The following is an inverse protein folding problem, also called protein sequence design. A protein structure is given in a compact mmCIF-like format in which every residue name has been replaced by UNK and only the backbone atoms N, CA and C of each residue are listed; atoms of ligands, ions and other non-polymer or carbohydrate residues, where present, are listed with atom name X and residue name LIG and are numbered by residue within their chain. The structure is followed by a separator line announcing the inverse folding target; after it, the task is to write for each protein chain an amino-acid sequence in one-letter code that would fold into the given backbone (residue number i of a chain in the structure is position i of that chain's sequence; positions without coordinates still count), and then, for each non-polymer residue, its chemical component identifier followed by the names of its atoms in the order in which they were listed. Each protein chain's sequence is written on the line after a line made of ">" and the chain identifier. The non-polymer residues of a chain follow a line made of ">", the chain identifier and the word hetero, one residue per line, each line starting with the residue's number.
data_IF_202352915005
#
_entry.id   IF_202352915005
#
_cell.length_a   1.000
_cell.length_b   1.000
_cell.length_c   1.000
_cell.angle_alpha   90.00
_cell.angle_beta   90.00
_cell.angle_gamma   90.00
#
_symmetry.space_group_name_H-M   'P 1'
#
loop_
_entity.id
_entity.type
_entity.pdbx_description
1 polymer ?
#
# COMPACT_ATOMS: atom_id res chain seq x y z
N UNK A 1 6.63 -12.38 -13.09
CA UNK A 1 4.95 -12.28 -12.76
C UNK A 1 4.08 -12.05 -14.18
N UNK A 2 3.08 -12.69 -13.93
CA UNK A 2 2.22 -12.74 -15.36
C UNK A 2 1.54 -11.38 -16.12
N UNK A 3 0.98 -11.60 -17.19
CA UNK A 3 0.54 -10.38 -17.62
C UNK A 3 -0.97 -10.02 -16.35
N UNK A 4 -1.40 -10.95 -16.07
CA UNK A 4 -2.67 -11.07 -15.12
C UNK A 4 -2.34 -10.14 -13.89
N UNK A 5 -1.48 -9.96 -13.66
CA UNK A 5 -1.45 -8.98 -12.32
C UNK A 5 -0.98 -7.86 -12.48
N UNK A 6 -1.15 -6.83 -11.45
CA UNK A 6 -0.83 -5.71 -11.60
C UNK A 6 -0.45 -4.94 -10.26
N UNK A 7 0.70 -4.20 -10.15
CA UNK A 7 1.13 -3.46 -9.45
C UNK A 7 0.42 -2.45 -8.88
N UNK A 8 0.13 -2.18 -7.57
CA UNK A 8 -0.68 -1.05 -6.87
C UNK A 8 0.46 -0.58 -6.33
N UNK A 9 0.67 0.92 -6.28
CA UNK A 9 1.56 1.35 -5.29
C UNK A 9 0.77 2.80 -4.49
N UNK A 10 0.52 2.41 -3.39
CA UNK A 10 -0.26 3.72 -2.80
C UNK A 10 0.29 4.00 -1.15
N UNK A 11 0.18 5.23 -1.03
CA UNK A 11 0.70 5.68 0.12
C UNK A 11 -0.31 5.72 0.97
N UNK A 12 -0.40 5.46 2.37
CA UNK A 12 -1.63 5.67 2.90
C UNK A 12 -0.72 6.59 4.78
N UNK A 13 -1.80 7.13 5.37
CA UNK A 13 -1.20 8.35 6.07
C UNK A 13 -2.55 8.06 7.24
N UNK A 14 -1.98 7.34 8.62
CA UNK A 14 -2.54 7.02 9.40
C UNK A 14 -2.90 7.69 11.29
N UNK A 15 -2.99 7.69 12.07
CA UNK A 15 -2.91 8.10 13.04
C UNK A 15 -2.32 6.99 13.71
N UNK A 16 -0.76 7.37 14.39
CA UNK A 16 0.01 6.54 14.76
C UNK A 16 -0.46 6.42 16.64
N UNK A 17 -1.43 5.26 16.82
CA UNK A 17 -1.65 4.90 17.81
C UNK A 17 -1.46 3.48 17.86
N UNK A 18 -1.50 2.77 19.30
CA UNK A 18 -1.06 1.32 19.29
C UNK A 18 -1.84 0.57 18.55
N UNK A 19 -1.39 -0.63 17.87
CA UNK A 19 -2.29 -1.27 16.69
C UNK A 19 -2.09 -0.93 15.29
N UNK A 20 -2.42 0.47 15.04
CA UNK A 20 -3.02 0.67 14.23
C UNK A 20 -2.10 -0.23 12.77
N UNK A 21 -0.80 0.14 12.63
CA UNK A 21 -0.11 -1.08 11.55
C UNK A 21 -0.20 -2.08 11.63
N UNK A 22 -0.62 -2.85 12.81
CA UNK A 22 -1.28 -4.36 12.45
C UNK A 22 -2.87 -4.25 11.97
N UNK A 23 -3.27 -3.19 12.40
CA UNK A 23 -4.65 -3.23 11.82
C UNK A 23 -4.26 -3.36 10.19
N UNK A 24 -3.85 -2.36 9.94
CA UNK A 24 -3.34 -2.44 8.17
C UNK A 24 -3.15 -3.75 7.82
N UNK A 25 -2.13 -4.24 8.27
CA UNK A 25 -2.19 -5.68 8.09
C UNK A 25 -2.87 -6.63 8.15
N UNK A 26 -3.49 -6.64 8.95
CA UNK A 26 -4.62 -7.76 9.22
C UNK A 26 -5.71 -7.55 7.90
N UNK A 27 -5.94 -6.31 7.66
CA UNK A 27 -7.38 -6.18 6.72
C UNK A 27 -6.38 -6.38 5.72
N UNK A 28 -5.25 -6.13 5.07
CA UNK A 28 -5.07 -6.92 3.82
C UNK A 28 -5.31 -8.20 3.62
N UNK A 29 -5.63 -8.69 1.96
CA UNK A 29 -5.44 -9.88 1.93
C UNK A 29 -4.35 -11.23 1.82
N UNK A 30 -4.43 -12.12 2.72
CA UNK A 30 -3.36 -12.27 2.37
C UNK A 30 -3.21 -13.24 1.28
N UNK A 31 -3.52 -13.31 0.63
CA UNK A 31 -3.00 -14.14 -1.08
C UNK A 31 -2.78 -12.89 -1.62
N UNK A 32 -2.49 -11.93 -1.43
CA UNK A 32 -1.84 -10.99 -2.42
C UNK A 32 -0.26 -10.78 -2.12
N UNK A 33 0.41 -10.11 -3.01
CA UNK A 33 1.87 -10.66 -2.60
C UNK A 33 2.62 -9.22 -2.35
N UNK A 34 3.18 -8.72 -1.03
CA UNK A 34 3.18 -7.31 -1.00
C UNK A 34 5.00 -7.32 -2.01
N UNK A 35 5.13 -6.11 -2.66
CA UNK A 35 6.64 -6.07 -3.18
C UNK A 35 6.91 -4.81 -2.45
N UNK A 36 6.58 -3.90 -1.88
CA UNK A 36 7.21 -3.07 -1.76
C UNK A 36 6.85 -2.48 -0.12
N UNK A 37 7.22 -2.62 0.99
CA UNK A 37 6.46 -2.25 2.12
C UNK A 37 7.71 -0.68 2.81
N UNK A 38 7.27 0.25 2.94
CA UNK A 38 7.90 1.17 3.09
C UNK A 38 7.37 1.91 5.00
N UNK A 39 7.38 1.88 5.58
CA UNK A 39 7.05 2.59 7.44
C UNK A 39 7.50 3.54 7.21
N UNK A 40 7.27 4.41 7.84
CA UNK A 40 7.74 6.08 8.52
C UNK A 40 7.24 6.34 9.50
N UNK A 41 7.25 6.88 10.53
CA UNK A 41 6.93 7.67 11.28
C UNK A 41 7.04 9.05 11.22
N UNK A 42 5.71 9.95 10.83
CA UNK A 42 5.98 10.91 10.44
C UNK A 42 5.72 12.21 11.19
N UNK A 43 6.19 12.38 12.47
CA UNK A 43 6.29 13.01 13.67
C UNK A 43 5.47 12.16 15.00
N UNK A 44 4.96 13.39 15.70
CA UNK A 44 4.74 12.41 16.52
C UNK A 44 3.11 11.21 16.58
N UNK A 45 2.46 12.09 15.82
CA UNK A 45 1.29 11.71 15.65
C UNK A 45 0.72 10.59 14.26
N UNK A 46 1.56 11.21 12.99
CA UNK A 46 1.13 10.30 12.20
C UNK A 46 2.10 9.27 11.36
N UNK A 47 1.81 8.21 11.19
CA UNK A 47 2.82 7.32 10.56
C UNK A 47 2.03 7.08 9.02
N UNK A 48 3.09 6.85 7.98
CA UNK A 48 3.26 6.90 6.36
C UNK A 48 3.49 5.25 6.44
N UNK A 49 2.84 5.19 5.29
CA UNK A 49 3.07 3.55 4.27
C UNK A 49 3.18 3.83 3.18
N UNK A 50 4.04 3.43 2.55
CA UNK A 50 4.19 3.08 1.19
C UNK A 50 4.33 1.84 0.76
N UNK A 51 3.23 0.95 0.32
CA UNK A 51 3.09 -0.42 -0.37
C UNK A 51 2.89 -0.43 -1.57
N UNK A 52 3.44 -1.35 -1.96
CA UNK A 52 3.39 -1.83 -3.56
C UNK A 52 3.08 -2.90 -3.14
N UNK A 53 1.47 -3.43 -3.90
CA UNK A 53 0.45 -4.87 -3.95
C UNK A 53 0.26 -5.18 -5.33
N UNK A 54 0.89 -6.76 -5.20
CA UNK A 54 0.49 -7.12 -6.44
C UNK A 54 -0.97 -7.76 -6.50
N UNK A 55 -1.77 -7.19 -7.29
CA UNK A 55 -3.09 -7.89 -7.29
C UNK A 55 -3.56 -8.06 -9.07
N UNK A 56 -4.33 -9.48 -8.77
CA UNK A 56 -4.86 -10.19 -9.90
C UNK A 56 -5.73 -9.06 -10.31
N UNK A 57 -5.68 -9.09 -11.56
CA UNK A 57 -6.45 -8.10 -12.58
C UNK A 57 -8.44 -8.50 -12.20
N UNK A 58 -8.39 -9.29 -12.24
CA UNK A 58 -9.98 -9.82 -11.46
C UNK A 58 -10.39 -9.18 -10.22
N UNK A 59 -8.97 -8.63 -9.60
CA UNK A 59 -9.79 -8.38 -7.94
C UNK A 59 -9.44 -7.11 -7.99
N UNK A 60 -9.22 -6.62 -8.90
CA UNK A 60 -9.31 -4.55 -8.11
C UNK A 60 -10.23 -4.08 -7.44
N UNK A 61 -11.15 -4.92 -7.61
CA UNK A 61 -12.25 -4.31 -7.03
C UNK A 61 -12.58 -4.59 -5.59
N UNK A 62 -11.95 -5.51 -5.43
CA UNK A 62 -11.47 -6.19 -3.77
C UNK A 62 -10.60 -5.69 -3.74
N UNK A 63 -9.62 -4.63 -3.98
CA UNK A 63 -8.99 -3.49 -3.61
C UNK A 63 -9.21 -2.44 -3.22
N UNK A 64 -10.38 -1.97 -3.48
CA UNK A 64 -11.25 -0.99 -3.30
C UNK A 64 -11.96 -0.96 -2.32
N UNK A 65 -12.62 -2.45 -1.92
CA UNK A 65 -13.52 -2.96 -0.85
C UNK A 65 -12.36 -2.81 0.08
N UNK A 66 -11.25 -2.95 0.38
CA UNK A 66 -10.14 -2.96 1.11
C UNK A 66 -10.33 -1.50 1.73
N UNK A 67 -9.48 -0.64 0.40
CA UNK A 67 -9.54 0.43 0.84
C UNK A 67 -10.92 1.07 1.93
N UNK A 68 -11.52 1.16 1.44
CA UNK A 68 -13.13 1.51 2.18
C UNK A 68 -13.26 0.72 3.59
N UNK A 69 -12.60 -0.60 3.80
CA UNK A 69 -12.75 -0.79 4.82
C UNK A 69 -11.93 -0.47 5.97
N UNK A 70 -10.95 -0.02 5.29
CA UNK A 70 -9.54 0.36 6.32
C UNK A 70 -9.37 1.80 6.82
N UNK A 71 -10.05 2.75 5.80
CA UNK A 71 -10.22 4.03 6.19
C UNK A 71 -9.47 4.92 6.53
N UNK A 72 -8.46 4.82 5.85
CA UNK A 72 -7.05 5.43 6.35
C UNK A 72 -6.87 6.17 5.21
N UNK A 73 -6.84 7.50 5.21
CA UNK A 73 -6.44 8.53 3.97
C UNK A 73 -4.96 7.70 3.56
N UNK A 74 -5.43 7.77 1.70
CA UNK A 74 -4.38 7.05 0.98
C UNK A 74 -4.81 7.86 -0.26
N UNK A 75 -3.35 7.34 -0.77
CA UNK A 75 -3.13 8.37 -2.55
C UNK A 75 -2.80 6.71 -3.66
N UNK A 76 -3.42 6.87 -4.71
CA UNK A 76 -2.56 6.48 -5.76
C UNK A 76 -1.17 7.33 -6.36
N UNK A 77 -0.07 6.26 -5.86
CA UNK A 77 1.28 6.61 -6.31
C UNK A 77 1.72 5.88 -7.46
N UNK A 78 0.97 5.09 -7.94
CA UNK A 78 1.29 4.02 -9.19
C UNK A 78 1.96 4.74 -10.68
N UNK A 79 1.27 5.82 -10.52
CA UNK A 79 2.14 6.80 -11.60
C UNK A 79 2.81 7.76 -11.41
N UNK A 80 2.95 8.12 -9.59
CA UNK A 80 4.33 9.34 -9.11
C UNK A 80 5.78 8.89 -10.00
N UNK A 81 6.48 9.68 -10.59
CA UNK A 81 7.35 9.14 -11.19
C UNK A 81 8.63 9.32 -10.13
N UNK A 82 8.73 9.86 -9.02
CA UNK A 82 9.81 10.23 -7.91
C UNK A 82 9.66 8.85 -7.29
N UNK A 83 8.52 8.05 -7.12
CA UNK A 83 8.26 6.74 -6.30
C UNK A 83 8.86 5.89 -7.38
N UNK A 84 8.51 5.66 -9.29
CA UNK A 84 8.96 5.07 -10.33
C UNK A 84 10.68 5.10 -9.97
N UNK A 85 11.06 6.43 -9.87
CA UNK A 85 12.65 6.39 -10.17
C UNK A 85 13.85 6.04 -9.21
N UNK A 86 12.90 6.24 -7.99
CA UNK A 86 13.48 5.79 -6.66
C UNK A 86 12.89 4.03 -6.58
N UNK A 87 12.35 3.84 -7.00
CA UNK A 87 12.23 1.94 -7.04
C UNK A 87 13.00 1.81 -7.79
N UNK A 88 13.17 2.26 -9.08
CA UNK A 88 14.24 1.39 -9.95
C UNK A 88 15.65 1.69 -9.65
N UNK A 89 15.91 2.33 -8.87
CA UNK A 89 17.23 2.44 -8.61
C UNK A 89 17.84 1.45 -7.42
N UNK A 90 16.58 0.70 -7.13
CA UNK A 90 17.10 -0.50 -6.16
C UNK A 90 16.96 -1.98 -6.77
N UNK A 91 16.57 -1.64 -7.77
CA UNK A 91 16.16 -2.84 -8.63
C UNK A 91 17.30 -3.15 -9.69
#
# INVERSE_FOLDING_TARGET
>A
IGKDYKELLYRFEFPERPGALMEFLDKLNPDWSISIFHYRNHGADIGRIVVGVLVHKTEINDWNIFLENLGYKCWDESKNLAYQLFLGADS
#
